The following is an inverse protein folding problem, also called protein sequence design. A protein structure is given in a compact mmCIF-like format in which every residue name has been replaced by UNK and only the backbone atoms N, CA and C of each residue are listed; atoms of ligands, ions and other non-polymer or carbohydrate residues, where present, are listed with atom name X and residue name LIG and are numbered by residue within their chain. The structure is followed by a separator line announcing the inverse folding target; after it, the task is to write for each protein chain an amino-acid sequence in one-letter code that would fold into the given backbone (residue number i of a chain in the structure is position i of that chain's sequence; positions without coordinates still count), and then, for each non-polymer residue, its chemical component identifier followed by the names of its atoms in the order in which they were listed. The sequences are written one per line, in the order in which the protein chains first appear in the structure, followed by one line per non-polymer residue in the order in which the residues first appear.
data_IF_311703850008
#
_entry.id   IF_311703850008
#
_cell.length_a   1.000
_cell.length_b   1.000
_cell.length_c   1.000
_cell.angle_alpha   90.00
_cell.angle_beta   90.00
_cell.angle_gamma   90.00
#
_symmetry.space_group_name_H-M   'P 1'
#
loop_
_entity.id
_entity.type
_entity.pdbx_description
1 polymer ?
#
# COMPACT_ATOMS: atom_id res chain seq x y z
N UNK A 1 51.09 -0.18 -38.06
CA UNK A 1 51.40 -0.26 -36.90
C UNK A 1 50.07 0.24 -35.97
N UNK A 2 49.05 -0.91 -35.22
CA UNK A 2 47.94 -0.69 -34.82
C UNK A 2 48.13 -1.18 -33.33
N UNK A 3 47.74 0.67 -32.82
CA UNK A 3 47.63 0.75 -30.73
C UNK A 3 46.26 0.05 -30.51
N UNK A 4 46.29 -0.59 -29.98
CA UNK A 4 45.31 -1.73 -29.34
C UNK A 4 44.92 -0.68 -28.14
N UNK A 5 43.14 -0.93 -28.09
CA UNK A 5 42.08 -0.50 -27.58
C UNK A 5 42.53 -1.15 -25.97
N UNK A 6 41.65 -0.30 -24.81
CA UNK A 6 41.72 -1.10 -23.22
C UNK A 6 40.50 -1.56 -23.40
N UNK A 7 40.48 -3.15 -23.34
CA UNK A 7 38.86 -3.65 -23.06
C UNK A 7 38.02 -2.82 -22.04
N UNK A 8 36.70 -2.63 -22.66
CA UNK A 8 35.49 -2.48 -22.42
C UNK A 8 35.43 -3.70 -20.85
N UNK A 9 35.33 -2.64 -19.36
CA UNK A 9 34.51 -2.70 -18.14
C UNK A 9 33.91 -2.61 -18.39
N UNK A 10 32.73 -3.67 -18.62
CA UNK A 10 31.65 -4.12 -17.93
C UNK A 10 31.50 -3.63 -16.16
N UNK A 11 30.90 -1.93 -16.20
CA UNK A 11 30.43 -1.74 -14.71
C UNK A 11 29.75 -2.85 -14.34
N UNK A 12 29.79 -3.72 -13.63
CA UNK A 12 28.76 -4.04 -12.45
C UNK A 12 28.25 -3.34 -11.48
N UNK A 13 27.01 -3.25 -12.32
CA UNK A 13 25.46 -2.36 -11.75
C UNK A 13 25.96 -2.97 -10.46
N UNK A 14 25.84 -1.51 -9.14
CA UNK A 14 26.19 -1.94 -7.72
C UNK A 14 24.72 -2.48 -7.63
N UNK A 15 24.52 -3.66 -7.44
CA UNK A 15 23.48 -3.87 -6.25
C UNK A 15 22.99 -2.93 -4.78
N UNK A 16 21.78 -2.33 -5.50
CA UNK A 16 21.59 -1.50 -4.27
C UNK A 16 21.61 -2.46 -3.23
N UNK A 17 21.81 -1.46 -2.12
CA UNK A 17 21.36 -2.76 -0.95
C UNK A 17 20.25 -2.79 -0.92
N UNK A 18 19.46 -4.40 -0.61
CA UNK A 18 18.28 -4.71 -0.12
C UNK A 18 18.38 -3.88 1.50
N UNK A 19 17.80 -2.89 1.13
CA UNK A 19 16.59 -2.65 2.41
C UNK A 19 16.25 -4.12 2.95
N UNK A 20 16.56 -4.70 3.93
CA UNK A 20 15.85 -5.55 4.16
C UNK A 20 14.45 -4.95 4.80
N UNK A 21 13.19 -5.14 4.19
CA UNK A 21 11.85 -4.87 4.90
C UNK A 21 12.16 -5.14 6.68
N UNK A 22 10.98 -4.07 7.04
CA UNK A 22 11.49 -3.82 8.38
C UNK A 22 10.42 -5.33 8.94
N UNK A 23 11.17 -6.11 9.64
CA UNK A 23 10.29 -6.46 10.27
C UNK A 23 9.61 -6.78 11.01
N UNK A 24 8.42 -6.95 10.85
CA UNK A 24 6.99 -6.81 11.46
C UNK A 24 7.44 -6.60 13.00
N UNK A 25 7.42 -5.98 13.84
CA UNK A 25 7.46 -5.80 15.38
C UNK A 25 6.81 -7.22 15.95
N UNK A 26 7.74 -7.95 16.45
CA UNK A 26 6.85 -9.53 17.41
C UNK A 26 6.14 -8.54 18.60
N UNK A 27 5.00 -9.61 18.50
CA UNK A 27 4.40 -8.68 19.80
C UNK A 27 4.95 -10.00 20.79
N UNK A 28 5.28 -9.86 21.83
CA UNK A 28 5.87 -10.69 23.15
C UNK A 28 4.85 -11.18 24.20
N UNK A 29 4.05 -10.54 24.09
CA UNK A 29 2.47 -10.91 25.16
C UNK A 29 1.37 -11.85 24.50
N UNK A 30 1.64 -11.43 22.93
CA UNK A 30 1.06 -12.61 22.02
C UNK A 30 1.66 -13.76 22.24
N UNK A 31 3.56 -14.23 21.98
CA UNK A 31 4.19 -15.18 21.96
C UNK A 31 3.72 -16.19 23.76
N UNK A 32 3.63 -15.25 24.52
CA UNK A 32 3.60 -15.44 26.24
C UNK A 32 2.27 -16.12 26.25
N UNK A 33 1.12 -15.59 25.56
CA UNK A 33 -0.12 -16.16 25.76
C UNK A 33 -0.60 -17.73 24.75
N UNK A 34 0.49 -17.57 23.85
CA UNK A 34 0.57 -18.59 22.74
C UNK A 34 1.47 -19.99 23.78
N UNK A 35 2.49 -19.74 24.36
CA UNK A 35 3.21 -20.64 24.95
C UNK A 35 2.56 -21.02 25.77
N UNK A 36 1.68 -20.36 26.84
CA UNK A 36 1.07 -21.01 28.05
C UNK A 36 -0.51 -21.71 27.26
N UNK A 37 -1.00 -21.39 26.17
CA UNK A 37 -2.06 -22.42 25.74
C UNK A 37 -1.58 -23.50 25.17
N UNK A 38 -0.36 -23.86 25.15
CA UNK A 38 0.54 -24.76 24.82
C UNK A 38 0.79 -25.86 25.10
N UNK A 39 1.06 -25.27 26.38
CA UNK A 39 1.42 -25.95 27.74
C UNK A 39 0.12 -26.45 28.59
N UNK A 40 -0.87 -25.88 28.61
CA UNK A 40 -1.87 -26.11 29.54
C UNK A 40 -2.85 -26.93 28.28
N UNK A 41 -2.56 -27.78 27.36
CA UNK A 41 -3.41 -28.42 26.35
C UNK A 41 -3.30 -30.25 26.70
N UNK A 42 -4.51 -29.86 27.32
CA UNK A 42 -4.58 -31.72 27.93
C UNK A 42 -4.79 -31.67 29.08
N UNK A 43 -4.43 -30.79 29.90
CA UNK A 43 -4.32 -30.13 31.34
C UNK A 43 -5.71 -30.26 31.78
N UNK A 44 -6.48 -30.46 33.05
CA UNK A 44 -7.76 -30.65 33.67
C UNK A 44 -7.69 -29.13 34.72
N UNK A 45 -8.51 -28.76 35.46
CA UNK A 45 -9.11 -28.03 36.42
C UNK A 45 -7.81 -28.48 37.29
N UNK A 46 -7.24 -29.35 38.14
CA UNK A 46 -6.56 -29.42 39.36
C UNK A 46 -4.79 -28.96 39.29
N UNK A 47 -4.68 -29.29 37.63
CA UNK A 47 -3.31 -29.28 36.95
C UNK A 47 -2.71 -27.90 36.43
N UNK A 48 -4.38 -27.20 36.44
CA UNK A 48 -4.13 -26.17 35.71
C UNK A 48 -3.69 -24.52 36.44
N UNK A 49 -4.93 -25.40 37.89
CA UNK A 49 -4.33 -24.63 39.07
C UNK A 49 -2.44 -24.71 39.58
N UNK A 50 -2.34 -25.52 39.74
CA UNK A 50 -1.42 -25.99 40.24
C UNK A 50 -0.13 -25.02 39.24
N UNK A 51 -0.29 -25.51 37.74
CA UNK A 51 0.70 -24.58 37.09
C UNK A 51 0.11 -23.14 37.08
N UNK A 52 -0.85 -22.47 38.00
CA UNK A 52 -0.77 -21.16 37.77
C UNK A 52 -0.49 -21.06 39.16
N UNK A 53 0.06 -22.06 40.22
CA UNK A 53 0.26 -21.15 41.76
C UNK A 53 1.84 -21.47 41.58
N UNK A 54 2.49 -21.95 40.50
CA UNK A 54 4.02 -21.59 40.34
C UNK A 54 4.34 -20.93 39.21
N UNK A 55 3.57 -20.39 38.19
CA UNK A 55 3.57 -19.29 37.91
C UNK A 55 3.51 -17.69 38.71
N UNK A 56 2.71 -17.50 39.47
CA UNK A 56 2.41 -16.76 40.41
C UNK A 56 3.82 -17.08 41.17
N UNK A 57 4.31 -17.87 41.62
CA UNK A 57 5.86 -17.63 42.57
C UNK A 57 7.21 -17.39 41.45
N UNK A 58 7.33 -17.84 40.40
CA UNK A 58 7.81 -16.99 39.49
C UNK A 58 7.91 -15.51 39.51
N UNK A 59 6.88 -15.13 38.89
CA UNK A 59 6.15 -13.55 38.93
C UNK A 59 6.65 -13.41 39.80
N UNK A 60 6.58 -13.25 41.29
CA UNK A 60 6.94 -12.77 42.67
C UNK A 60 8.89 -12.76 42.92
N UNK A 61 9.16 -13.76 42.22
CA UNK A 61 10.70 -13.66 42.17
C UNK A 61 11.35 -12.75 41.12
N UNK A 62 10.88 -12.59 40.02
CA UNK A 62 10.98 -11.77 38.83
C UNK A 62 10.60 -10.25 39.08
N UNK A 63 9.47 -9.96 39.49
CA UNK A 63 9.55 -8.90 40.07
C UNK A 63 10.79 -7.96 41.40
N UNK A 64 11.27 -9.05 41.91
CA UNK A 64 12.40 -8.50 42.73
C UNK A 64 13.76 -7.83 41.82
N UNK A 65 13.48 -7.65 40.66
CA UNK A 65 14.85 -7.77 39.55
C UNK A 65 14.05 -6.40 38.61
N UNK A 66 14.87 -5.68 38.65
CA UNK A 66 15.04 -4.02 38.30
C UNK A 66 15.14 -4.16 36.79
N UNK A 67 15.73 -4.81 36.17
CA UNK A 67 16.09 -5.55 34.48
C UNK A 67 14.74 -6.09 33.67
N UNK A 68 13.35 -6.03 34.52
CA UNK A 68 12.58 -6.84 33.77
C UNK A 68 10.85 -6.00 33.88
N UNK A 69 11.41 -4.44 34.06
CA UNK A 69 10.20 -3.70 33.79
C UNK A 69 9.33 -3.16 32.57
N UNK A 70 10.15 -3.69 31.41
CA UNK A 70 9.85 -3.63 29.79
C UNK A 70 9.56 -4.88 29.63
N UNK A 71 9.23 -6.35 30.36
CA UNK A 71 8.80 -7.37 30.03
C UNK A 71 7.84 -7.65 29.84
N UNK A 72 6.56 -7.19 28.87
CA UNK A 72 5.08 -7.37 28.83
C UNK A 72 5.21 -8.96 28.26
N UNK A 73 6.07 -9.56 28.95
CA UNK A 73 5.56 -11.11 28.00
C UNK A 73 5.28 -12.01 29.48
N UNK A 74 5.68 -11.97 30.58
CA UNK A 74 5.77 -12.31 31.71
C UNK A 74 4.51 -11.99 31.93
N UNK A 75 3.70 -10.99 32.43
CA UNK A 75 2.22 -10.50 32.78
C UNK A 75 1.79 -11.02 31.96
N UNK A 76 1.40 -11.27 30.63
CA UNK A 76 0.47 -12.01 29.56
C UNK A 76 0.74 -13.65 29.54
N UNK A 77 1.58 -14.21 29.87
CA UNK A 77 1.43 -15.34 30.31
C UNK A 77 0.93 -16.01 31.35
N UNK A 78 0.89 -14.73 32.88
CA UNK A 78 0.20 -15.21 34.09
C UNK A 78 -1.35 -14.68 33.81
N UNK A 79 -1.67 -13.61 32.79
CA UNK A 79 -3.04 -13.80 32.90
C UNK A 79 -3.73 -14.39 32.17
N UNK A 80 -3.01 -15.09 30.78
CA UNK A 80 -3.20 -16.26 29.97
C UNK A 80 -3.50 -17.72 31.29
N UNK A 81 -2.71 -17.96 31.77
CA UNK A 81 -3.11 -18.57 33.22
C UNK A 81 -4.33 -18.85 34.01
N UNK A 82 -4.17 -17.18 34.15
CA UNK A 82 -5.45 -17.29 35.23
C UNK A 82 -6.66 -17.31 34.59
N UNK A 83 -6.37 -17.15 32.62
CA UNK A 83 -8.11 -16.92 32.44
C UNK A 83 -8.20 -18.77 31.99
N UNK A 84 -7.80 -19.12 32.15
CA UNK A 84 -7.16 -21.00 31.55
C UNK A 84 -7.97 -21.36 33.13
N UNK A 85 -7.82 -21.17 33.94
CA UNK A 85 -7.87 -21.58 35.71
C UNK A 85 -9.46 -21.13 35.29
N UNK A 86 -9.92 -19.92 35.12
CA UNK A 86 -11.29 -19.68 35.56
C UNK A 86 -12.17 -20.15 34.28
N UNK A 87 -11.94 -20.03 33.31
CA UNK A 87 -12.54 -21.10 32.27
C UNK A 87 -12.67 -22.94 32.24
N UNK A 88 -11.29 -23.46 32.79
CA UNK A 88 -12.17 -24.63 33.95
C UNK A 88 -12.81 -24.68 34.91
N UNK A 89 -12.70 -23.85 35.63
CA UNK A 89 -13.31 -23.56 36.83
C UNK A 89 -15.07 -23.82 36.44
N UNK A 90 -15.35 -22.81 35.04
CA UNK A 90 -16.73 -22.61 34.91
C UNK A 90 -17.01 -23.92 34.03
N UNK A 91 -15.92 -24.62 33.90
CA UNK A 91 -16.54 -26.28 32.66
C UNK A 91 -16.91 -26.73 33.71
N UNK A 92 -17.94 -28.24 33.16
CA UNK A 92 -18.44 -29.23 33.61
C UNK A 92 -16.76 -30.05 34.11
N UNK A 93 -16.87 -30.70 35.56
CA UNK A 93 -16.10 -31.28 36.19
C UNK A 93 -15.43 -32.61 34.78
N UNK A 94 -14.13 -32.76 35.05
CA UNK A 94 -13.45 -33.65 33.80
C UNK A 94 -13.06 -33.23 32.71
N UNK A 95 -13.73 -32.10 32.39
CA UNK A 95 -13.31 -31.24 31.26
C UNK A 95 -11.45 -30.53 31.01
N UNK A 96 -10.96 -30.97 30.06
CA UNK A 96 -9.38 -30.92 30.13
C UNK A 96 -9.22 -29.73 28.47
N UNK A 97 -8.17 -28.59 29.21
CA UNK A 97 -8.04 -27.43 28.32
C UNK A 97 -8.11 -27.95 26.92
N UNK A 98 -8.62 -27.48 26.07
CA UNK A 98 -7.98 -27.52 24.36
C UNK A 98 -8.13 -25.98 23.82
N UNK A 99 -7.35 -25.65 23.46
CA UNK A 99 -7.18 -24.34 22.59
C UNK A 99 -7.92 -24.05 21.31
N UNK A 100 -8.17 -25.40 20.97
CA UNK A 100 -8.78 -25.73 19.52
C UNK A 100 -10.25 -25.25 19.24
N UNK A 101 -10.58 -25.27 21.11
CA UNK A 101 -12.38 -24.97 21.14
C UNK A 101 -12.69 -23.82 21.88
N UNK A 102 -11.54 -23.20 22.66
CA UNK A 102 -11.51 -22.09 22.82
C UNK A 102 -11.87 -20.70 21.97
N UNK A 103 -13.04 -19.90 22.67
CA UNK A 103 -13.60 -19.19 21.47
C UNK A 103 -12.94 -17.92 21.46
N UNK A 104 -11.99 -17.57 22.59
CA UNK A 104 -10.84 -15.99 22.91
C UNK A 104 -9.69 -16.61 21.80
N UNK A 105 -8.74 -18.01 22.12
CA UNK A 105 -8.57 -18.20 20.72
C UNK A 105 -8.60 -18.07 19.16
N UNK A 106 -9.85 -18.86 18.94
CA UNK A 106 -10.90 -19.11 17.44
C UNK A 106 -10.80 -17.45 17.18
N UNK A 107 -11.25 -16.31 17.74
CA UNK A 107 -11.53 -15.37 17.92
C UNK A 107 -9.64 -14.31 17.27
N UNK A 108 -8.92 -14.75 18.02
CA UNK A 108 -7.72 -14.34 17.69
C UNK A 108 -7.01 -14.81 16.58
N UNK A 109 -7.04 -16.16 16.53
CA UNK A 109 -6.70 -16.93 14.70
C UNK A 109 -7.78 -15.93 13.73
N UNK A 110 -9.12 -15.76 14.21
CA UNK A 110 -9.41 -15.27 12.89
C UNK A 110 -9.20 -13.86 12.64
N UNK A 111 -8.82 -13.14 13.76
CA UNK A 111 -8.68 -11.73 13.57
C UNK A 111 -7.19 -11.51 12.64
N UNK A 112 -6.10 -12.38 12.46
CA UNK A 112 -4.75 -12.68 12.56
C UNK A 112 -5.07 -13.22 11.01
N UNK A 113 -5.74 -14.03 10.55
CA UNK A 113 -6.04 -14.84 9.62
C UNK A 113 -6.93 -13.46 8.31
N UNK A 114 -7.47 -12.84 9.28
CA UNK A 114 -7.94 -11.59 8.05
C UNK A 114 -7.06 -10.14 8.05
N UNK A 115 -6.34 -10.06 9.45
CA UNK A 115 -4.97 -9.24 9.24
C UNK A 115 -3.90 -9.81 7.80
N UNK A 116 -3.69 -11.11 7.86
CA UNK A 116 -2.79 -11.70 6.45
C UNK A 116 -3.12 -11.70 5.51
N UNK A 117 -4.57 -11.94 5.42
CA UNK A 117 -5.42 -11.71 4.01
C UNK A 117 -5.46 -10.34 3.37
N UNK A 118 -5.75 -8.78 4.47
CA UNK A 118 -5.66 -7.39 3.85
C UNK A 118 -4.06 -7.40 3.14
N UNK A 119 -2.95 -7.81 4.32
CA UNK A 119 -1.72 -7.80 3.77
C UNK A 119 -1.35 -8.11 2.32
N UNK A 120 -2.07 -9.25 2.17
CA UNK A 120 -1.49 -10.34 1.18
C UNK A 120 -2.91 -9.62 -0.06
N UNK A 121 -3.11 -8.87 0.15
CA UNK A 121 -4.31 -8.01 -0.78
C UNK A 121 -3.96 -6.77 -1.50
N UNK A 122 -3.14 -6.08 -0.17
CA UNK A 122 -2.90 -4.81 -0.21
C UNK A 122 -0.95 -5.23 -1.29
N UNK A 123 -0.65 -6.37 -0.82
CA UNK A 123 0.64 -6.34 -2.09
C UNK A 123 0.53 -6.68 -3.05
N UNK A 124 -1.04 -8.05 -3.13
CA UNK A 124 -0.99 -8.09 -4.60
C UNK A 124 -1.48 -6.79 -5.70
N UNK A 125 -1.78 -6.02 -5.05
CA UNK A 125 -2.36 -4.80 -5.58
C UNK A 125 -1.07 -3.80 -5.79
N UNK A 126 -0.62 -3.61 -4.68
CA UNK A 126 0.94 -2.87 -5.16
C UNK A 126 1.56 -3.54 -6.47
N UNK A 127 1.68 -5.12 -6.34
CA UNK A 127 2.14 -5.98 -7.57
C UNK A 127 2.20 -6.04 -8.72
N UNK A 128 0.54 -5.28 -8.72
CA UNK A 128 -0.44 -4.91 -10.43
C UNK A 128 -0.22 -3.40 -10.53
N UNK A 129 0.08 -2.59 -9.60
CA UNK A 129 0.33 -1.21 -9.81
C UNK A 129 1.84 -0.82 -10.27
N UNK A 130 2.79 -1.94 -10.04
CA UNK A 130 4.02 -2.11 -9.85
C UNK A 130 4.43 -2.36 -11.39
N UNK A 131 3.48 -3.49 -12.06
CA UNK A 131 3.39 -4.33 -13.32
C UNK A 131 2.89 -3.33 -14.38
N UNK A 132 1.59 -2.18 -13.85
CA UNK A 132 1.17 -1.28 -14.99
C UNK A 132 2.44 0.18 -15.01
N UNK A 133 3.03 0.48 -13.71
CA UNK A 133 4.41 1.17 -14.06
C UNK A 133 4.92 1.17 -14.79
N UNK A 134 5.60 0.07 -14.98
CA UNK A 134 6.71 -0.65 -15.86
C UNK A 134 6.21 -1.17 -17.56
N UNK A 135 4.56 -1.76 -17.38
CA UNK A 135 3.87 -1.33 -19.04
C UNK A 135 4.24 -0.02 -19.75
N UNK A 136 3.58 1.12 -18.71
CA UNK A 136 3.62 2.52 -18.96
C UNK A 136 4.79 3.20 -19.50
N UNK A 137 5.84 2.40 -18.62
CA UNK A 137 7.18 3.31 -18.98
C UNK A 137 7.74 2.56 -20.51
N UNK A 138 7.72 1.00 -20.47
CA UNK A 138 7.99 0.66 -21.90
C UNK A 138 6.96 0.97 -22.91
N UNK A 139 5.63 1.52 -22.90
CA UNK A 139 5.00 2.19 -23.91
C UNK A 139 5.85 3.72 -24.24
N UNK A 140 6.28 4.41 -23.42
CA UNK A 140 6.90 5.47 -23.10
C UNK A 140 7.89 5.53 -24.04
N UNK A 141 9.17 4.32 -23.50
CA UNK A 141 10.16 3.94 -24.50
C UNK A 141 10.19 4.18 -25.82
N UNK A 142 8.96 2.98 -26.43
CA UNK A 142 8.37 3.07 -27.54
C UNK A 142 7.81 4.22 -28.46
N UNK A 143 7.44 5.30 -27.53
CA UNK A 143 6.54 5.71 -28.10
C UNK A 143 5.12 5.56 -28.51
N UNK A 144 4.76 4.28 -28.08
CA UNK A 144 3.49 3.98 -28.09
C UNK A 144 2.24 4.57 -27.03
N UNK A 145 2.84 5.55 -26.00
CA UNK A 145 1.90 5.41 -25.26
C UNK A 145 0.57 6.13 -25.56
N UNK A 146 0.44 7.16 -26.42
CA UNK A 146 -0.77 7.84 -27.10
C UNK A 146 -1.60 6.97 -27.29
N UNK A 147 -1.23 5.83 -27.73
CA UNK A 147 -2.05 4.71 -28.58
C UNK A 147 -2.65 3.93 -27.81
N UNK A 148 -2.49 4.06 -26.54
CA UNK A 148 -2.94 2.91 -25.27
C UNK A 148 -4.10 4.24 -24.36
N UNK A 149 -5.38 2.96 -24.49
CA UNK A 149 -6.25 3.56 -23.47
C UNK A 149 -6.04 3.52 -22.07
N UNK A 150 -6.30 4.61 -21.38
CA UNK A 150 -5.66 4.41 -19.57
C UNK A 150 -7.04 3.42 -19.10
N UNK A 151 -6.47 2.79 -17.97
CA UNK A 151 -7.18 1.76 -17.52
C UNK A 151 -7.04 2.40 -16.25
N UNK A 152 -7.84 1.82 -15.40
CA UNK A 152 -8.41 2.14 -14.16
C UNK A 152 -6.99 1.85 -13.26
N UNK A 153 -6.69 2.82 -12.01
CA UNK A 153 -5.50 2.78 -11.20
C UNK A 153 -4.09 3.12 -12.01
N UNK A 154 -4.42 3.40 -13.47
CA UNK A 154 -3.03 4.69 -14.15
C UNK A 154 -2.60 5.49 -13.36
N UNK A 155 -3.22 6.30 -12.81
CA UNK A 155 -2.97 7.29 -11.26
C UNK A 155 -2.48 6.64 -10.57
N UNK A 156 -1.95 5.56 -9.75
CA UNK A 156 -1.61 4.74 -8.89
C UNK A 156 -0.14 4.32 -9.72
N UNK A 157 -0.34 3.91 -10.93
CA UNK A 157 0.78 3.30 -11.59
C UNK A 157 1.81 4.54 -11.52
N UNK A 158 1.40 5.90 -12.01
CA UNK A 158 2.05 7.48 -12.62
C UNK A 158 2.90 7.46 -11.43
N UNK A 159 2.20 7.19 -10.13
CA UNK A 159 2.44 7.63 -8.51
C UNK A 159 3.47 6.57 -8.43
N UNK A 160 3.63 5.78 -8.59
CA UNK A 160 4.81 4.65 -8.30
C UNK A 160 5.65 4.93 -9.45
N UNK A 161 5.57 5.11 -10.46
CA UNK A 161 6.96 5.97 -11.47
C UNK A 161 7.31 6.72 -10.92
N UNK A 162 6.61 8.06 -10.10
CA UNK A 162 7.29 9.15 -9.74
C UNK A 162 8.45 8.60 -8.26
N UNK A 163 7.94 7.64 -7.84
CA UNK A 163 8.65 7.48 -6.73
C UNK A 163 9.73 6.51 -7.05
N UNK A 164 9.61 5.96 -7.71
CA UNK A 164 10.89 5.04 -8.56
C UNK A 164 11.97 5.64 -9.34
N UNK A 165 11.65 6.67 -10.28
CA UNK A 165 11.87 7.10 -11.49
C UNK A 165 13.09 9.00 -11.30
N UNK A 166 12.34 9.55 -10.21
CA UNK A 166 12.46 10.74 -10.10
C UNK A 166 12.14 11.77 -11.15
N UNK A 167 10.85 12.56 -11.61
CA UNK A 167 10.55 13.37 -12.65
C UNK A 167 10.94 12.79 -14.03
N UNK A 168 11.94 12.63 -14.36
CA UNK A 168 11.64 12.35 -16.26
C UNK A 168 10.70 10.93 -16.80
N UNK A 169 10.14 10.42 -16.02
CA UNK A 169 9.08 9.43 -17.04
C UNK A 169 7.81 10.27 -17.01
N UNK A 170 7.49 11.30 -15.66
CA UNK A 170 6.57 11.36 -15.03
C UNK A 170 5.97 12.89 -16.09
N UNK A 171 6.36 13.55 -16.65
CA UNK A 171 6.10 14.87 -17.85
C UNK A 171 4.99 13.65 -18.93
N UNK A 172 5.17 12.79 -19.40
CA UNK A 172 5.01 12.05 -20.90
C UNK A 172 3.78 11.29 -20.22
N UNK A 173 3.62 11.00 -19.27
CA UNK A 173 2.35 10.13 -18.74
C UNK A 173 1.59 11.28 -18.48
N UNK A 174 2.12 12.12 -17.43
CA UNK A 174 0.77 13.38 -17.20
C UNK A 174 0.51 13.40 -18.01
N UNK A 175 1.07 14.04 -19.38
CA UNK A 175 0.73 14.90 -20.59
C UNK A 175 -0.29 13.49 -21.34
N UNK A 176 -0.08 12.17 -21.13
CA UNK A 176 -1.08 11.56 -21.95
C UNK A 176 -2.78 11.38 -21.12
N UNK A 177 -2.38 10.97 -19.54
CA UNK A 177 -3.67 11.26 -18.39
C UNK A 177 -3.98 12.38 -18.91
N UNK A 178 -3.48 13.67 -18.93
CA UNK A 178 -4.52 15.06 -19.11
C UNK A 178 -5.41 14.73 -20.72
N UNK A 179 -4.83 14.47 -21.28
CA UNK A 179 -5.21 14.43 -22.93
C UNK A 179 -6.31 12.95 -22.60
N UNK A 180 -5.90 11.99 -22.17
CA UNK A 180 -7.08 11.05 -22.15
C UNK A 180 -8.65 11.47 -21.47
N UNK A 181 -8.50 12.28 -20.27
CA UNK A 181 -8.96 12.66 -19.13
C UNK A 181 -10.09 13.80 -20.12
N UNK A 182 -8.79 14.27 -20.90
CA UNK A 182 -9.93 15.65 -21.60
C UNK A 182 -10.65 15.13 -23.08
N UNK A 183 -10.17 14.25 -23.28
CA UNK A 183 -10.88 13.38 -24.49
C UNK A 183 -12.03 12.55 -23.94
N UNK A 184 -11.72 12.18 -22.48
CA UNK A 184 -13.13 11.09 -21.76
C UNK A 184 -12.75 9.47 -22.74
N UNK A 185 -11.31 9.18 -22.55
CA UNK A 185 -10.77 7.92 -23.36
C UNK A 185 -10.56 7.05 -22.09
N UNK A 186 -10.55 5.48 -22.36
CA UNK A 186 -10.38 4.51 -21.85
C UNK A 186 -11.69 4.74 -20.26
N UNK A 187 -11.17 3.94 -19.32
CA UNK A 187 -12.21 4.37 -17.81
C UNK A 187 -12.64 5.66 -17.75
N UNK A 188 -12.33 6.53 -17.82
CA UNK A 188 -12.53 8.52 -18.46
C UNK A 188 -13.57 8.61 -19.26
N UNK A 189 -14.30 7.63 -19.72
CA UNK A 189 -15.54 7.73 -20.11
C UNK A 189 -17.10 7.94 -19.17
N UNK A 190 -16.35 6.83 -18.03
CA UNK A 190 -17.10 6.93 -16.55
C UNK A 190 -17.09 8.71 -16.25
N UNK A 191 -18.10 9.26 -15.75
CA UNK A 191 -17.93 10.36 -14.78
C UNK A 191 -17.79 10.56 -13.47
N UNK A 192 -17.99 9.15 -12.74
CA UNK A 192 -17.56 8.46 -11.59
C UNK A 192 -15.90 8.90 -11.39
N UNK A 193 -15.39 7.47 -12.55
CA UNK A 193 -13.88 7.51 -12.89
C UNK A 193 -13.08 9.19 -12.36
N UNK A 194 -13.94 10.21 -13.49
CA UNK A 194 -12.69 11.59 -13.64
C UNK A 194 -13.38 11.70 -12.13
N UNK A 195 -13.89 11.97 -11.36
CA UNK A 195 -14.49 12.25 -10.28
C UNK A 195 -13.65 11.94 -9.32
N UNK A 196 -13.57 10.44 -9.42
CA UNK A 196 -11.99 9.48 -7.97
C UNK A 196 -10.56 10.24 -9.04
N UNK A 197 -9.98 10.27 -10.00
CA UNK A 197 -8.98 11.02 -10.65
C UNK A 197 -8.97 12.45 -9.88
N UNK A 198 -9.50 13.12 -10.29
CA UNK A 198 -9.97 14.36 -9.69
C UNK A 198 -9.27 14.47 -8.21
N UNK A 199 -9.58 13.83 -7.39
CA UNK A 199 -9.00 13.54 -6.17
C UNK A 199 -7.57 12.87 -5.85
N UNK A 200 -7.01 11.91 -6.89
CA UNK A 200 -5.58 11.49 -7.04
C UNK A 200 -4.80 12.26 -8.21
N UNK A 201 -5.00 13.12 -8.90
CA UNK A 201 -3.74 13.73 -9.86
C UNK A 201 -3.85 15.37 -9.20
N UNK A 202 -2.06 15.16 -9.56
CA UNK A 202 -1.76 16.65 -9.47
C UNK A 202 -2.52 17.64 -9.95
N UNK A 203 -2.82 18.88 -9.38
CA UNK A 203 -2.82 19.73 -9.83
C UNK A 203 -2.78 20.67 -11.39
N UNK A 204 -1.77 20.05 -12.01
CA UNK A 204 -0.87 20.50 -13.49
C UNK A 204 -1.89 19.43 -13.63
N UNK A 205 -1.85 18.69 -13.99
CA UNK A 205 -2.67 17.15 -15.19
C UNK A 205 -4.07 17.58 -15.10
N UNK A 206 -4.60 18.01 -14.16
CA UNK A 206 -6.18 18.67 -14.18
C UNK A 206 -6.27 19.80 -14.60
N UNK A 207 -5.03 20.44 -14.60
CA UNK A 207 -5.20 22.02 -15.60
C UNK A 207 -5.17 21.80 -17.01
N UNK A 208 -3.55 21.13 -17.09
CA UNK A 208 -3.54 20.72 -18.33
C UNK A 208 -5.23 20.04 -18.79
N UNK A 209 -5.05 19.45 -18.08
CA UNK A 209 -6.94 17.98 -18.93
C UNK A 209 -8.37 19.36 -19.54
N UNK A 210 -8.62 20.53 -18.08
CA UNK A 210 -9.33 21.03 -18.42
C UNK A 210 -9.04 21.88 -19.67
N UNK A 211 -8.15 22.38 -20.14
CA UNK A 211 -7.76 23.80 -20.73
C UNK A 211 -7.90 22.99 -22.15
N UNK A 212 -6.90 21.28 -21.92
CA UNK A 212 -7.48 20.61 -23.52
C UNK A 212 -8.69 20.57 -24.19
N UNK A 213 -9.19 20.48 -23.12
CA UNK A 213 -10.78 20.09 -23.43
C UNK A 213 -11.17 21.15 -23.84
N UNK A 214 -11.17 22.49 -23.34
CA UNK A 214 -11.37 23.25 -23.56
C UNK A 214 -11.12 23.84 -25.15
N UNK A 215 -9.94 23.78 -24.99
CA UNK A 215 -9.11 24.21 -26.60
C UNK A 215 -9.49 23.42 -27.53
N UNK A 216 -9.51 22.02 -27.80
CA UNK A 216 -10.25 21.01 -28.57
C UNK A 216 -11.56 21.43 -29.11
N UNK A 217 -12.59 22.06 -28.05
CA UNK A 217 -13.80 22.75 -28.67
C UNK A 217 -13.56 23.90 -29.55
N UNK A 218 -12.60 25.07 -29.54
CA UNK A 218 -12.38 26.06 -29.95
C UNK A 218 -11.45 25.79 -31.36
N UNK A 219 -10.64 24.94 -31.39
CA UNK A 219 -9.88 24.74 -32.61
C UNK A 219 -10.19 23.04 -32.93
N UNK A 220 -10.96 22.63 -33.16
CA UNK A 220 -11.20 21.03 -33.44
C UNK A 220 -10.21 20.31 -34.55
N UNK A 221 -9.22 20.95 -35.19
CA UNK A 221 -8.22 20.25 -36.13
C UNK A 221 -6.83 20.74 -35.19
N UNK A 222 -7.13 20.91 -34.34
CA UNK A 222 -5.40 21.27 -33.85
C UNK A 222 -4.42 20.05 -33.17
N UNK A 223 -3.66 19.79 -33.92
CA UNK A 223 -3.17 19.06 -33.23
C UNK A 223 -1.92 19.12 -32.23
N UNK A 224 -2.28 17.87 -31.33
CA UNK A 224 -1.33 17.67 -29.86
C UNK A 224 -0.05 18.59 -29.86
N UNK A 225 0.90 18.83 -30.81
CA UNK A 225 1.94 19.41 -30.73
C UNK A 225 1.51 20.72 -31.14
N UNK A 226 0.79 21.68 -31.93
CA UNK A 226 -0.30 22.86 -32.14
C UNK A 226 -0.70 22.94 -30.13
N UNK A 227 -1.16 22.31 -29.63
CA UNK A 227 -1.49 22.59 -28.19
C UNK A 227 -0.34 22.51 -27.00
N UNK A 228 0.84 21.94 -27.24
CA UNK A 228 1.65 21.91 -26.40
C UNK A 228 2.34 22.64 -25.60
N UNK A 229 1.79 24.20 -25.80
CA UNK A 229 1.60 25.03 -24.74
C UNK A 229 0.80 25.13 -23.82
N UNK A 230 -0.14 24.40 -23.46
CA UNK A 230 -1.00 23.79 -22.04
C UNK A 230 -0.79 23.40 -21.28
N UNK A 231 0.28 22.23 -21.48
CA UNK A 231 1.11 21.45 -21.05
C UNK A 231 2.57 22.29 -20.00
N UNK A 232 2.70 23.78 -20.63
CA UNK A 232 3.48 23.94 -20.11
C UNK A 232 2.87 25.41 -19.06
N UNK A 233 1.38 25.68 -19.42
CA UNK A 233 0.97 27.04 -18.60
C UNK A 233 0.59 26.16 -17.37
N UNK A 234 0.09 24.90 -17.84
CA UNK A 234 -0.44 24.16 -16.78
C UNK A 234 0.37 23.72 -15.78
N UNK A 235 1.65 23.45 -16.07
CA UNK A 235 2.72 23.35 -15.44
C UNK A 235 3.35 24.51 -14.51
N UNK A 236 3.67 25.54 -15.18
CA UNK A 236 4.03 26.77 -14.62
C UNK A 236 2.81 27.34 -13.90
N UNK A 237 1.64 27.52 -13.72
CA UNK A 237 0.71 28.08 -13.26
C UNK A 237 -0.75 27.51 -13.15
N UNK A 238 -0.68 26.31 -12.35
CA UNK A 238 -2.12 25.61 -12.61
C UNK A 238 -3.10 26.19 -12.47
N UNK A 239 -3.08 26.93 -11.78
CA UNK A 239 -4.22 27.88 -10.83
C UNK A 239 -4.89 28.75 -11.92
N UNK A 240 -3.99 29.37 -12.03
CA UNK A 240 -4.03 30.10 -13.57
C UNK A 240 -4.44 29.64 -15.08
N UNK A 241 -3.94 28.52 -15.39
CA UNK A 241 -4.61 27.46 -16.15
C UNK A 241 -6.07 27.00 -15.98
N UNK A 242 -6.27 26.65 -14.98
CA UNK A 242 -7.73 26.28 -14.39
C UNK A 242 -8.83 27.04 -14.85
N UNK A 243 -8.22 28.46 -13.85
CA UNK A 243 -9.22 29.53 -14.30
C UNK A 243 -9.48 29.85 -15.96
N UNK A 244 -8.58 29.71 -16.58
CA UNK A 244 -8.62 30.32 -18.01
C UNK A 244 -9.73 29.07 -18.88
N UNK A 245 -9.00 27.72 -18.37
CA UNK A 245 -10.43 26.68 -18.57
C UNK A 245 -11.95 27.35 -18.20
N UNK A 246 -11.94 27.50 -16.86
CA UNK A 246 -13.24 28.01 -16.46
C UNK A 246 -13.63 29.08 -17.99
N UNK A 247 -13.13 29.75 -17.45
CA UNK A 247 -13.68 31.65 -18.63
C UNK A 247 -13.91 30.84 -19.92
N UNK A 248 -13.13 29.83 -20.75
CA UNK A 248 -13.01 29.62 -21.74
C UNK A 248 -14.59 28.53 -22.15
N UNK A 249 -14.85 28.02 -20.70
CA UNK A 249 -16.25 27.56 -21.09
C UNK A 249 -17.42 28.10 -20.88
N UNK A 250 -17.23 29.23 -20.10
CA UNK A 250 -18.17 30.34 -20.36
C UNK A 250 -18.14 31.05 -21.70
N UNK A 251 -17.19 30.99 -22.49
CA UNK A 251 -17.16 32.16 -23.31
C UNK A 251 -17.95 31.19 -24.58
N UNK A 252 -17.34 30.38 -24.27
CA UNK A 252 -18.49 29.10 -25.44
C UNK A 252 -18.91 27.91 -24.81
N UNK A 253 -20.18 28.46 -24.24
CA UNK A 253 -21.13 27.44 -23.75
C UNK A 253 -21.29 26.35 -24.37
N UNK A 254 -21.61 25.15 -24.47
CA UNK A 254 -22.02 23.63 -25.39
C UNK A 254 -23.16 23.95 -25.81
N UNK A 255 -23.10 24.38 -27.09
CA UNK A 255 -24.39 24.55 -27.76
C UNK A 255 -24.92 22.96 -28.21
#
# INVERSE_FOLDING_TARGET
MTTPWPPRRSARRPLAPRVAAPREPVDPAWIGRRVVRRRAKGMDADAVAAALEDARFDARQDSRHEDLADDVRGPAELEEWERIDQLLAAAPAGTVYDPDTDDVVRAELAAEAAAAAAREAELREAARVAARADELQALRELGTLEQTEPRTRDEAARDELTQRAGGYVQADVDAWLAHALAAHRGHYRDPTAREEAAGLLTPPVLAHAALLAELARLVPDADVDQLAFAARLATAEPEAAGELAVLLARAHPAR
#
